data_IF_098437349549
#
_entry.id   IF_098437349549
#
_cell.length_a   1.000
_cell.length_b   1.000
_cell.length_c   1.000
_cell.angle_alpha   90.00
_cell.angle_beta   90.00
_cell.angle_gamma   90.00
#
_symmetry.space_group_name_H-M   'P 1'
#
loop_
_entity.id
_entity.type
_entity.pdbx_description
1 polymer ?
#
# COMPACT_ATOMS: atom_id res chain seq x y z
N UNK A 1 28.37 -9.72 5.78
CA UNK A 1 27.87 -9.83 4.42
C UNK A 1 27.37 -8.50 4.51
N UNK A 2 27.16 -7.13 3.37
CA UNK A 2 26.30 -6.45 3.35
C UNK A 2 25.28 -6.60 1.95
N UNK A 3 23.96 -6.59 2.20
CA UNK A 3 23.30 -6.62 1.34
C UNK A 3 23.00 -5.36 0.50
N UNK A 4 22.52 -5.30 -0.88
CA UNK A 4 22.48 -4.66 -1.77
C UNK A 4 21.34 -4.12 -1.88
N UNK A 5 20.57 -3.27 -1.68
CA UNK A 5 19.11 -3.53 -2.22
C UNK A 5 19.00 -3.48 -4.02
N UNK A 6 18.47 -4.30 -4.83
CA UNK A 6 18.34 -4.32 -6.03
C UNK A 6 17.26 -2.95 -6.27
N UNK A 7 16.46 -2.26 -5.96
CA UNK A 7 16.08 -1.23 -6.49
C UNK A 7 16.53 0.15 -6.28
N UNK A 8 17.01 0.09 -5.47
CA UNK A 8 17.62 1.76 -5.00
C UNK A 8 19.05 1.54 -4.46
N UNK A 9 19.73 0.41 -4.76
CA UNK A 9 21.33 0.15 -4.17
C UNK A 9 21.98 0.65 -2.81
N UNK A 10 20.93 0.91 -2.52
CA UNK A 10 21.40 1.12 -0.85
C UNK A 10 22.06 -0.23 -0.13
N UNK A 11 23.25 0.25 0.67
CA UNK A 11 23.46 -1.12 1.33
C UNK A 11 23.48 -1.55 2.76
N UNK A 12 22.69 -2.61 3.09
CA UNK A 12 22.50 -2.25 4.56
C UNK A 12 22.98 -3.52 5.24
N UNK A 13 23.68 -3.14 6.27
CA UNK A 13 25.06 -4.03 7.07
C UNK A 13 23.77 -4.51 8.53
N UNK A 14 23.21 -4.17 8.50
CA UNK A 14 21.79 -5.33 9.72
C UNK A 14 20.88 -4.59 9.05
N UNK A 15 19.55 -5.85 9.25
CA UNK A 15 18.07 -5.70 9.34
C UNK A 15 17.71 -5.77 10.39
N UNK A 16 17.74 -4.82 11.32
CA UNK A 16 16.71 -5.04 12.73
C UNK A 16 15.31 -4.84 12.17
N UNK A 17 14.87 -6.50 12.32
CA UNK A 17 13.37 -6.68 12.15
C UNK A 17 12.50 -5.66 13.19
N UNK A 18 11.46 -5.08 12.93
CA UNK A 18 10.59 -3.91 13.89
C UNK A 18 10.00 -5.20 15.19
N UNK A 19 10.01 -6.35 14.99
CA UNK A 19 9.47 -7.35 15.75
C UNK A 19 10.38 -8.46 16.47
N UNK A 20 11.90 -7.70 16.80
CA UNK A 20 12.97 -7.84 17.95
C UNK A 20 13.71 -9.12 17.28
N UNK A 21 13.11 -9.38 16.38
CA UNK A 21 13.67 -10.90 16.10
C UNK A 21 14.94 -10.56 15.05
N UNK A 22 15.92 -11.58 15.19
CA UNK A 22 16.70 -11.60 13.55
C UNK A 22 16.64 -12.54 12.39
N UNK A 23 17.06 -12.19 11.54
CA UNK A 23 17.20 -12.95 10.32
C UNK A 23 18.44 -13.84 10.01
N UNK A 24 18.13 -15.06 9.66
CA UNK A 24 19.09 -16.19 9.91
C UNK A 24 19.18 -16.77 8.35
N UNK A 25 20.44 -17.25 8.00
CA UNK A 25 20.51 -17.76 6.73
C UNK A 25 20.32 -19.24 6.85
N UNK A 26 19.01 -19.85 6.30
CA UNK A 26 18.76 -20.88 6.60
C UNK A 26 19.78 -21.82 5.32
N UNK A 27 20.55 -23.10 5.86
CA UNK A 27 21.41 -23.72 4.97
C UNK A 27 21.08 -24.61 3.92
N UNK A 28 20.10 -25.31 4.32
CA UNK A 28 19.47 -26.19 3.35
C UNK A 28 18.78 -25.78 2.22
N UNK A 29 18.01 -24.55 2.06
CA UNK A 29 17.27 -24.14 1.39
C UNK A 29 17.64 -22.81 0.80
N UNK A 30 19.20 -22.49 1.59
CA UNK A 30 20.05 -21.12 0.93
C UNK A 30 19.10 -19.69 0.66
N UNK A 31 18.36 -19.71 2.14
CA UNK A 31 17.63 -18.64 1.83
C UNK A 31 17.31 -17.92 3.35
N UNK A 32 17.26 -16.98 3.35
CA UNK A 32 17.21 -15.89 4.30
C UNK A 32 15.85 -15.77 5.48
N UNK A 33 15.59 -16.62 6.64
CA UNK A 33 14.46 -16.94 7.13
C UNK A 33 14.70 -16.48 8.50
N UNK A 34 13.17 -15.53 9.18
CA UNK A 34 13.31 -14.77 10.44
C UNK A 34 13.14 -16.46 11.08
N UNK A 35 13.57 -16.04 12.54
CA UNK A 35 14.00 -17.07 13.74
C UNK A 35 12.21 -17.32 14.18
N UNK A 36 11.15 -16.48 13.43
CA UNK A 36 9.74 -17.02 14.14
C UNK A 36 9.10 -18.30 12.92
N UNK A 37 9.81 -18.19 11.78
CA UNK A 37 9.18 -18.59 10.48
C UNK A 37 7.88 -18.66 9.77
N UNK A 38 7.65 -17.00 10.30
CA UNK A 38 6.37 -16.40 9.69
C UNK A 38 6.78 -15.12 9.05
N UNK A 39 7.73 -14.71 9.03
CA UNK A 39 7.41 -13.01 8.78
C UNK A 39 8.37 -13.02 7.41
N UNK A 40 8.23 -13.89 6.25
CA UNK A 40 8.36 -13.77 4.63
C UNK A 40 9.75 -14.74 4.43
N UNK A 41 9.90 -15.07 3.32
CA UNK A 41 11.20 -15.48 2.47
C UNK A 41 11.77 -14.16 1.56
N UNK A 42 13.63 -13.71 2.42
CA UNK A 42 14.42 -13.40 1.70
C UNK A 42 14.67 -14.40 0.75
N UNK A 43 14.43 -14.21 -0.73
CA UNK A 43 15.57 -15.01 -1.55
C UNK A 43 16.27 -14.00 -1.86
N UNK A 44 17.73 -14.77 -2.33
CA UNK A 44 19.35 -14.01 -2.66
C UNK A 44 19.07 -13.68 -4.10
N UNK A 45 18.36 -14.31 -4.69
CA UNK A 45 17.86 -13.18 -6.08
C UNK A 45 17.62 -11.81 -5.92
N UNK A 46 16.91 -11.23 -5.15
CA UNK A 46 16.20 -9.80 -4.80
C UNK A 46 16.35 -9.60 -3.09
N UNK A 47 16.80 -8.77 -2.68
CA UNK A 47 16.56 -8.25 -1.49
C UNK A 47 16.33 -6.68 -1.68
N UNK A 48 15.11 -6.37 -1.45
CA UNK A 48 14.53 -5.00 -1.50
C UNK A 48 14.95 -4.63 0.39
N UNK A 49 15.24 -3.43 0.46
CA UNK A 49 15.45 -2.54 1.95
C UNK A 49 14.17 -2.13 1.79
N UNK A 50 13.88 -2.14 3.11
CA UNK A 50 12.56 -1.80 3.64
C UNK A 50 11.28 -1.08 3.29
N UNK A 51 12.20 0.34 2.92
CA UNK A 51 11.62 1.87 1.81
C UNK A 51 11.11 0.58 0.41
N UNK A 52 11.84 -0.05 0.29
CA UNK A 52 11.23 -0.63 -1.03
C UNK A 52 10.35 -1.42 -1.45
N UNK A 53 10.46 -2.46 -0.66
CA UNK A 53 9.71 -3.36 -0.22
C UNK A 53 8.35 -2.89 0.39
N UNK A 54 8.25 -1.78 1.17
CA UNK A 54 7.04 -1.21 1.39
C UNK A 54 6.01 -0.63 0.14
N UNK A 55 7.06 0.48 -0.46
CA UNK A 55 6.59 0.68 -1.74
C UNK A 55 6.00 -0.20 -2.85
N UNK A 56 7.18 -1.16 -2.82
CA UNK A 56 6.47 -2.49 -4.18
C UNK A 56 4.75 -3.05 -3.47
N UNK A 57 4.83 -3.24 -1.92
CA UNK A 57 3.67 -3.93 -1.65
C UNK A 57 2.13 -2.52 -1.69
N UNK A 58 2.61 -1.54 -1.22
CA UNK A 58 1.40 -0.63 -1.83
C UNK A 58 1.02 -0.29 -3.22
N UNK A 59 1.87 -0.05 -4.10
CA UNK A 59 1.87 -0.59 -5.80
C UNK A 59 1.12 -1.70 -5.98
N UNK A 60 1.07 -2.79 -5.53
CA UNK A 60 0.95 -3.82 -5.73
C UNK A 60 -0.66 -3.89 -5.43
N UNK A 61 -1.19 -3.17 -4.03
CA UNK A 61 -2.58 -3.27 -3.66
C UNK A 61 -3.35 -2.16 -4.65
N UNK A 62 -2.84 -1.59 -4.61
CA UNK A 62 -3.50 -0.23 -5.85
C UNK A 62 -3.84 -1.48 -7.13
N UNK A 63 -2.62 -1.65 -8.04
CA UNK A 63 -2.56 -2.81 -8.88
C UNK A 63 -3.65 -3.91 -9.04
N UNK A 64 -4.42 -4.59 -7.94
CA UNK A 64 -4.98 -5.50 -7.24
C UNK A 64 -6.33 -4.47 -7.69
N UNK A 65 -6.63 -3.72 -7.36
CA UNK A 65 -7.64 -2.33 -6.71
C UNK A 65 -8.35 -1.95 -8.64
N UNK A 66 -7.06 -2.08 -9.28
CA UNK A 66 -7.32 -1.29 -10.65
C UNK A 66 -7.51 -2.61 -11.19
N UNK A 67 -7.36 -3.93 -10.99
CA UNK A 67 -7.65 -5.13 -11.49
C UNK A 67 -8.97 -5.04 -11.30
N UNK A 68 -9.31 -5.44 -9.48
CA UNK A 68 -10.81 -5.03 -9.55
C UNK A 68 -11.75 -4.51 -10.34
N UNK A 69 -11.54 -3.40 -10.25
CA UNK A 69 -12.12 -2.44 -11.18
C UNK A 69 -12.70 -2.88 -12.61
N UNK A 70 -12.02 -3.67 -12.96
CA UNK A 70 -12.67 -4.63 -14.64
C UNK A 70 -13.41 -5.98 -14.42
N UNK A 71 -12.31 -6.79 -13.66
CA UNK A 71 -12.89 -7.88 -13.31
C UNK A 71 -14.04 -8.01 -12.09
N UNK A 72 -14.24 -6.95 -11.23
CA UNK A 72 -15.36 -7.50 -10.27
C UNK A 72 -16.48 -6.61 -10.29
N UNK A 73 -17.68 -7.04 -10.59
CA UNK A 73 -18.92 -6.24 -10.95
C UNK A 73 -19.43 -5.57 -10.38
N UNK A 74 -19.30 -5.61 -8.64
CA UNK A 74 -20.10 -4.72 -7.94
C UNK A 74 -18.90 -3.45 -7.80
N UNK A 75 -17.62 -3.79 -7.32
CA UNK A 75 -16.60 -2.38 -7.39
C UNK A 75 -16.94 -1.81 -8.97
N UNK A 76 -17.20 -2.01 -9.92
CA UNK A 76 -17.27 -1.61 -11.13
C UNK A 76 -18.19 -1.22 -10.77
N UNK A 77 -19.44 -1.39 -11.14
CA UNK A 77 -21.44 -0.63 -10.57
C UNK A 77 -20.49 0.18 -9.52
N UNK A 78 -19.86 0.56 -8.65
CA UNK A 78 -20.22 1.48 -7.73
C UNK A 78 -18.91 2.43 -7.98
N UNK A 79 -18.09 1.86 -8.90
CA UNK A 79 -17.27 3.29 -9.61
C UNK A 79 -18.01 3.93 -10.50
N UNK A 80 -18.99 3.80 -11.29
CA UNK A 80 -19.85 4.11 -12.20
C UNK A 80 -20.67 5.01 -11.76
N UNK A 81 -20.99 5.03 -10.33
CA UNK A 81 -21.90 6.19 -9.60
C UNK A 81 -21.30 7.13 -9.07
N UNK A 82 -20.18 7.39 -9.11
CA UNK A 82 -19.22 8.26 -8.45
C UNK A 82 -18.69 9.02 -9.94
N UNK A 83 -18.36 10.66 -9.69
CA UNK A 83 -17.93 11.31 -10.72
C UNK A 83 -16.09 11.00 -10.32
N UNK A 84 -15.73 11.19 -11.79
CA UNK A 84 -14.02 11.46 -11.58
C UNK A 84 -13.68 12.05 -10.55
N UNK A 85 -12.77 12.02 -9.89
CA UNK A 85 -11.69 12.72 -8.70
C UNK A 85 -10.63 12.21 -8.82
N UNK A 86 -9.79 12.81 -8.41
CA UNK A 86 -8.15 12.99 -8.57
C UNK A 86 -7.60 12.63 -6.88
N UNK A 87 -6.83 11.81 -6.55
CA UNK A 87 -6.30 11.53 -5.13
C UNK A 87 -4.84 11.58 -5.36
N UNK A 88 -4.22 12.99 -4.73
CA UNK A 88 -2.82 12.76 -4.72
C UNK A 88 -2.26 12.46 -3.09
N UNK A 89 -1.59 11.27 -3.24
CA UNK A 89 -1.05 11.15 -2.04
C UNK A 89 0.27 11.20 -1.66
N UNK A 90 1.10 12.26 -0.76
CA UNK A 90 2.32 12.44 -0.37
C UNK A 90 2.99 11.56 1.03
N UNK A 91 3.65 10.40 0.78
CA UNK A 91 3.90 9.53 1.76
C UNK A 91 5.37 10.21 2.21
N UNK A 92 5.36 9.90 3.57
CA UNK A 92 6.91 10.01 4.55
C UNK A 92 7.57 8.90 5.04
N UNK A 93 8.69 9.03 5.21
CA UNK A 93 9.37 7.86 5.92
C UNK A 93 9.26 6.29 5.20
N UNK A 94 9.53 6.26 3.96
CA UNK A 94 10.36 7.31 3.07
C UNK A 94 9.35 8.22 2.01
N UNK A 95 10.07 8.76 1.09
CA UNK A 95 8.91 9.76 0.44
C UNK A 95 8.51 8.69 -0.78
N UNK A 96 7.65 8.76 -0.65
CA UNK A 96 6.84 8.17 -1.86
C UNK A 96 5.34 9.20 -2.28
N UNK A 97 5.38 9.63 -3.78
CA UNK A 97 4.23 10.05 -4.37
C UNK A 97 3.26 9.77 -5.52
N UNK A 98 2.15 9.27 -5.26
CA UNK A 98 1.37 8.86 -6.02
C UNK A 98 0.04 9.58 -6.39
N UNK A 99 -0.35 9.23 -7.26
CA UNK A 99 -2.06 9.47 -7.23
C UNK A 99 -3.02 8.34 -7.66
N UNK A 100 -4.49 8.18 -7.27
CA UNK A 100 -5.16 7.43 -8.00
C UNK A 100 -6.17 8.65 -8.27
N UNK A 101 -6.82 8.20 -9.46
CA UNK A 101 -8.25 8.94 -10.41
C UNK A 101 -9.15 7.48 -10.30
N UNK A 102 -10.10 8.06 -9.90
CA UNK A 102 -11.76 7.19 -9.49
C UNK A 102 -12.68 7.62 -9.62
N UNK A 103 -13.58 7.04 -10.32
CA UNK A 103 -14.89 7.58 -10.97
C UNK A 103 -15.28 7.25 -12.42
N UNK A 104 -16.25 7.27 -12.93
CA UNK A 104 -17.02 7.28 -14.09
C UNK A 104 -16.96 5.63 -14.64
N UNK A 105 -16.75 5.03 -13.85
CA UNK A 105 -16.16 3.17 -14.02
C UNK A 105 -14.68 2.94 -14.26
N UNK A 106 -13.41 4.01 -13.90
CA UNK A 106 -12.35 3.69 -13.60
C UNK A 106 -11.94 3.73 -12.60
N UNK A 107 -10.69 3.29 -12.19
CA UNK A 107 -9.78 2.99 -11.09
C UNK A 107 -8.54 2.83 -11.39
N UNK A 108 -7.90 4.15 -11.78
CA UNK A 108 -6.02 4.13 -12.26
C UNK A 108 -5.48 4.68 -11.10
N UNK A 109 -4.20 4.16 -10.76
CA UNK A 109 -3.25 4.33 -10.23
C UNK A 109 -1.68 4.79 -10.83
N UNK A 110 -0.93 5.86 -10.32
CA UNK A 110 -0.04 5.84 -10.98
C UNK A 110 0.59 6.70 -10.36
N UNK A 111 2.50 6.74 -10.01
CA UNK A 111 3.49 7.49 -9.89
C UNK A 111 3.47 9.08 -9.70
N UNK A 112 4.25 9.85 -9.03
CA UNK A 112 4.40 10.74 -8.95
C UNK A 112 3.29 11.92 -8.97
N UNK A 113 3.66 13.35 -9.02
CA UNK A 113 2.49 13.67 -8.63
C UNK A 113 1.55 14.33 -10.24
N UNK A 114 0.20 14.76 -9.74
CA UNK A 114 -1.03 14.58 -11.41
C UNK A 114 -1.63 16.16 -10.48
N UNK A 115 -1.87 17.49 -11.31
CA UNK A 115 -1.65 18.56 -11.50
C UNK A 115 -3.60 18.21 -11.31
N UNK A 116 -4.18 17.81 -11.84
CA UNK A 116 -5.52 17.36 -11.88
C UNK A 116 -6.10 17.06 -10.52
N UNK A 117 -5.00 16.55 -9.36
CA UNK A 117 -5.79 16.07 -8.36
C UNK A 117 -6.68 17.31 -7.46
N UNK A 118 -7.99 17.10 -6.98
CA UNK A 118 -8.80 17.76 -6.04
C UNK A 118 -8.54 16.82 -4.57
N UNK A 119 -8.11 16.13 -4.26
CA UNK A 119 -8.12 15.31 -2.96
C UNK A 119 -6.34 15.36 -2.58
N UNK A 120 -5.69 15.82 -1.44
CA UNK A 120 -4.10 15.68 -1.08
C UNK A 120 -4.16 15.07 0.17
N UNK A 121 -3.75 13.91 0.34
CA UNK A 121 -3.25 13.48 1.20
C UNK A 121 -2.00 13.19 1.70
N UNK A 122 -1.34 13.53 2.87
CA UNK A 122 -0.47 13.11 3.35
C UNK A 122 -0.44 12.34 4.84
N UNK A 123 0.69 11.31 4.92
CA UNK A 123 0.92 10.67 6.25
C UNK A 123 2.49 9.78 5.80
N UNK A 124 2.89 9.15 6.94
CA UNK A 124 3.73 8.43 6.51
C UNK A 124 3.16 6.90 6.22
N UNK A 125 4.42 6.40 5.50
CA UNK A 125 4.28 5.11 4.79
C UNK A 125 3.42 3.91 5.78
N UNK A 126 3.82 3.97 7.01
CA UNK A 126 3.59 3.15 8.11
C UNK A 126 1.82 3.43 8.55
N UNK A 127 1.25 4.21 8.58
CA UNK A 127 0.14 4.76 8.85
C UNK A 127 -0.46 4.31 7.35
N UNK A 128 0.18 4.48 6.16
CA UNK A 128 -0.93 4.15 4.75
C UNK A 128 -0.83 2.56 4.46
N UNK A 129 0.09 2.33 5.18
CA UNK A 129 0.34 0.97 4.74
C UNK A 129 -1.05 -0.08 5.61
N UNK A 130 -0.88 0.74 7.12
CA UNK A 130 -1.92 0.23 8.03
C UNK A 130 -3.70 0.14 7.50
N UNK A 131 -3.72 1.49 7.22
CA UNK A 131 -5.14 1.98 6.47
C UNK A 131 -5.14 0.81 5.15
N UNK A 132 -4.54 0.68 4.36
CA UNK A 132 -4.76 -0.38 2.97
C UNK A 132 -4.70 -1.50 3.48
N UNK A 133 -4.17 -2.12 4.49
CA UNK A 133 -4.37 -3.58 5.08
C UNK A 133 -5.67 -3.58 5.98
N UNK A 134 -6.55 -2.90 6.45
CA UNK A 134 -7.85 -2.23 7.09
C UNK A 134 -7.38 -2.67 8.53
N UNK A 135 -5.98 -2.61 8.95
CA UNK A 135 -5.63 -2.62 10.53
C UNK A 135 -5.65 -1.49 11.40
N UNK A 136 -6.06 -0.14 10.83
CA UNK A 136 -6.51 0.76 11.29
C UNK A 136 -8.08 1.67 10.33
N UNK A 137 -8.25 2.47 10.61
CA UNK A 137 -9.28 3.11 10.34
C UNK A 137 -8.96 4.79 9.56
N UNK A 138 -9.25 4.81 8.04
CA UNK A 138 -8.45 6.29 8.17
C UNK A 138 -8.77 7.68 8.71
N UNK A 139 -10.27 7.64 8.74
CA UNK A 139 -11.24 8.68 9.88
C UNK A 139 -10.45 8.43 11.02
N UNK A 140 -10.01 7.62 11.85
CA UNK A 140 -9.61 7.81 13.00
C UNK A 140 -8.08 8.15 12.74
N UNK A 141 -7.29 7.94 11.55
CA UNK A 141 -6.02 8.70 11.66
C UNK A 141 -6.36 9.83 11.33
N UNK A 142 -6.76 10.25 10.66
CA UNK A 142 -7.10 11.90 10.39
C UNK A 142 -7.62 12.34 11.54
N UNK A 143 -8.47 12.25 12.37
CA UNK A 143 -8.45 13.13 13.59
C UNK A 143 -7.66 12.61 14.61
N UNK A 144 -7.33 12.08 15.07
CA UNK A 144 -5.29 12.04 15.59
C UNK A 144 -4.39 12.44 15.08
N UNK A 145 -4.61 13.17 13.50
CA UNK A 145 -3.66 13.64 13.04
C UNK A 145 -2.23 13.38 12.84
N UNK A 146 -2.24 12.17 12.56
CA UNK A 146 -1.57 10.74 12.10
C UNK A 146 -1.95 11.01 10.55
N UNK A 147 -2.77 11.77 9.56
CA UNK A 147 -3.16 11.63 8.74
C UNK A 147 -3.88 13.27 8.53
N UNK A 148 -3.07 13.84 7.42
CA UNK A 148 -3.77 15.09 6.98
C UNK A 148 -4.18 14.98 5.54
N UNK A 149 -5.04 15.55 5.16
CA UNK A 149 -6.15 15.70 3.99
C UNK A 149 -6.27 17.22 3.94
N UNK A 150 -6.05 17.65 2.88
CA UNK A 150 -6.43 19.14 1.98
C UNK A 150 -7.53 18.94 0.63
N UNK A 151 -8.52 19.61 0.58
CA UNK A 151 -9.15 19.67 -0.46
C UNK A 151 -10.66 18.68 -0.45
N UNK A 152 -11.66 18.43 -1.38
CA UNK A 152 -12.63 17.85 -1.15
C UNK A 152 -12.87 16.68 -0.23
N UNK A 153 -12.87 17.40 1.17
CA UNK A 153 -13.49 16.39 2.60
C UNK A 153 -14.42 14.92 2.20
N UNK A 154 -15.86 15.75 1.19
CA UNK A 154 -16.74 14.60 0.88
C UNK A 154 -16.55 13.69 0.43
N UNK A 155 -14.88 13.65 -0.75
CA UNK A 155 -15.06 13.07 -1.73
C UNK A 155 -13.56 12.18 -1.18
N UNK A 156 -13.11 12.78 0.19
CA UNK A 156 -12.37 11.80 0.56
C UNK A 156 -12.95 10.55 1.37
N UNK A 157 -14.07 11.28 1.80
CA UNK A 157 -14.74 9.63 2.68
C UNK A 157 -15.27 9.07 2.03
N UNK A 158 -16.08 8.77 0.64
CA UNK A 158 -15.75 7.76 -0.77
C UNK A 158 -14.58 7.53 -1.30
N UNK A 159 -13.33 8.28 -1.15
CA UNK A 159 -12.69 7.17 -1.74
C UNK A 159 -11.87 6.54 -0.83
N UNK A 160 -12.16 6.32 0.56
CA UNK A 160 -11.99 5.20 1.63
C UNK A 160 -12.95 4.38 2.18
N UNK A 161 -14.38 4.95 1.46
CA UNK A 161 -15.25 3.74 1.87
C UNK A 161 -15.20 2.80 0.32
N UNK A 162 -14.38 3.60 -0.50
CA UNK A 162 -14.01 2.21 -1.76
C UNK A 162 -12.90 1.73 -1.77
N UNK A 163 -12.03 2.38 -1.38
CA UNK A 163 -10.47 1.35 -0.50
C UNK A 163 -11.36 0.18 0.46
N UNK A 164 -12.08 0.59 1.44
CA UNK A 164 -12.72 -0.57 2.12
C UNK A 164 -13.43 -1.68 1.20
N UNK A 165 -14.15 -0.96 0.30
CA UNK A 165 -14.93 -2.26 -0.05
C UNK A 165 -13.81 -2.81 -1.31
N UNK A 166 -12.91 -2.41 -1.91
CA UNK A 166 -11.97 -3.10 -3.12
C UNK A 166 -11.04 -4.29 -1.60
N UNK A 167 -10.22 -3.96 -0.76
CA UNK A 167 -10.19 -4.48 0.91
C UNK A 167 -10.96 -6.10 1.03
N UNK A 168 -12.31 -5.40 1.19
CA UNK A 168 -12.96 -6.82 1.53
C UNK A 168 -13.37 -7.74 0.30
N UNK A 169 -13.73 -6.91 -0.73
CA UNK A 169 -13.73 -8.01 -2.10
C UNK A 169 -12.98 -8.86 -2.15
N UNK A 170 -11.24 -8.19 -1.84
CA UNK A 170 -10.09 -9.06 -2.22
C UNK A 170 -9.85 -9.60 -0.85
N UNK A 171 -10.37 -9.36 0.17
CA UNK A 171 -10.31 -10.76 1.35
C UNK A 171 -11.16 -12.14 0.88
N UNK A 172 -12.46 -11.64 0.32
CA UNK A 172 -13.36 -12.55 0.19
C UNK A 172 -13.00 -13.86 -1.10
N UNK A 173 -12.56 -12.93 -2.21
CA UNK A 173 -11.12 -14.01 -3.43
C UNK A 173 -10.31 -14.69 -3.00
N UNK A 174 -9.75 -14.50 -2.04
CA UNK A 174 -8.46 -14.62 -1.30
C UNK A 174 -9.38 -15.87 -0.73
N UNK A 175 -10.48 -16.41 0.09
CA UNK A 175 -11.09 -17.34 0.79
C UNK A 175 -10.54 -16.69 2.71
N UNK A 176 -10.12 -15.49 3.31
CA UNK A 176 -9.98 -14.88 4.31
C UNK A 176 -10.89 -14.56 4.87
N UNK A 177 -12.39 -14.41 4.34
CA UNK A 177 -13.51 -14.01 4.94
C UNK A 177 -14.66 -15.38 4.69
N UNK A 178 -14.37 -16.64 5.89
CA UNK A 178 -15.78 -17.15 5.44
C UNK A 178 -16.70 -16.97 7.37
#
# INVERSE_FOLDING_TARGET
MSLICSSCGRKVETLPLQCGYSITMNSETNQMECNMGDCGIITFDEFLCENCCINKSIMKIYDDYETLSVENKEFHEELKELKNNIVQTKLSNPDFTYWVKFGDGDFIFGKGENDGASIYISCSQKVMTKILMGRTDARSEFFNGSLSVEGDLQYFVVYIDLLNLALEINKEMMGVLK
#
